data_IF_436769456709
#
_entry.id   IF_436769456709
#
_cell.length_a   1.000
_cell.length_b   1.000
_cell.length_c   1.000
_cell.angle_alpha   90.00
_cell.angle_beta   90.00
_cell.angle_gamma   90.00
#
_symmetry.space_group_name_H-M   'P 1'
#
loop_
_entity.id
_entity.type
_entity.pdbx_description
1 polymer ?
#
# COMPACT_ATOMS: atom_id res chain seq x y z
N UNK A 1 -26.26 15.37 -39.27
CA UNK A 1 -26.03 14.09 -40.04
C UNK A 1 -24.31 14.07 -39.98
N UNK A 2 -24.21 15.28 -39.96
CA UNK A 2 -22.16 15.19 -40.34
C UNK A 2 -21.57 15.08 -39.28
N UNK A 3 -21.98 14.99 -38.24
CA UNK A 3 -21.06 15.13 -36.96
C UNK A 3 -21.07 13.40 -36.56
N UNK A 4 -22.05 12.62 -36.99
CA UNK A 4 -22.15 11.19 -36.55
C UNK A 4 -20.73 10.42 -37.87
N UNK A 5 -20.52 10.84 -38.72
CA UNK A 5 -18.89 10.51 -39.49
C UNK A 5 -18.19 10.75 -38.62
N UNK A 6 -17.55 11.68 -37.74
CA UNK A 6 -17.10 12.02 -36.97
C UNK A 6 -16.97 11.44 -35.34
N UNK A 7 -17.96 11.48 -35.19
CA UNK A 7 -18.16 10.44 -33.61
C UNK A 7 -18.22 9.17 -33.79
N UNK A 8 -18.89 8.83 -34.77
CA UNK A 8 -18.60 7.18 -34.93
C UNK A 8 -17.40 6.49 -35.17
N UNK A 9 -16.46 6.99 -35.58
CA UNK A 9 -14.54 6.83 -35.94
C UNK A 9 -14.22 7.03 -34.45
N UNK A 10 -14.44 8.23 -34.17
CA UNK A 10 -14.56 8.71 -32.58
C UNK A 10 -14.31 7.47 -31.21
N UNK A 11 -15.29 7.10 -31.31
CA UNK A 11 -16.09 6.39 -30.19
C UNK A 11 -15.46 4.90 -30.61
N UNK A 12 -15.40 4.83 -31.69
CA UNK A 12 -14.82 3.64 -31.97
C UNK A 12 -13.20 3.19 -31.39
N UNK A 13 -12.61 4.08 -31.50
CA UNK A 13 -11.05 4.82 -31.27
C UNK A 13 -11.01 4.61 -29.19
N UNK A 14 -12.06 5.34 -28.90
CA UNK A 14 -11.75 5.55 -27.83
C UNK A 14 -12.21 4.45 -27.02
N UNK A 15 -13.28 3.33 -27.59
CA UNK A 15 -13.66 2.18 -27.11
C UNK A 15 -12.54 1.16 -27.11
N UNK A 16 -11.54 1.16 -28.02
CA UNK A 16 -10.73 0.19 -28.46
C UNK A 16 -9.25 0.91 -27.56
N UNK A 17 -8.91 2.15 -27.19
CA UNK A 17 -7.97 2.26 -26.14
C UNK A 17 -8.50 1.89 -24.56
N UNK A 18 -9.95 1.92 -24.67
CA UNK A 18 -10.36 1.66 -23.03
C UNK A 18 -10.18 0.03 -23.07
N UNK A 19 -10.37 -0.61 -23.63
CA UNK A 19 -10.17 -2.17 -23.82
C UNK A 19 -8.52 -2.41 -23.91
N UNK A 20 -7.61 -1.99 -24.19
CA UNK A 20 -6.28 -1.99 -24.48
C UNK A 20 -5.90 -1.12 -23.14
N UNK A 21 -6.30 -0.35 -22.32
CA UNK A 21 -6.13 0.13 -21.35
C UNK A 21 -6.33 -0.73 -19.86
N UNK A 22 -7.88 -1.54 -20.36
CA UNK A 22 -8.24 -2.54 -18.96
C UNK A 22 -7.10 -3.39 -18.74
N UNK A 23 -7.00 -4.08 -20.49
CA UNK A 23 -6.16 -5.14 -20.62
C UNK A 23 -4.09 -5.16 -19.74
N UNK A 24 -3.89 -3.73 -20.33
CA UNK A 24 -2.67 -3.11 -19.17
C UNK A 24 -3.16 -3.54 -18.15
N UNK A 25 -3.72 -2.36 -17.38
CA UNK A 25 -4.50 -2.56 -15.88
C UNK A 25 -4.64 -4.13 -15.15
N UNK A 26 -5.39 -5.10 -15.91
CA UNK A 26 -5.35 -6.55 -15.48
C UNK A 26 -3.75 -7.13 -15.57
N UNK A 27 -3.01 -6.75 -16.53
CA UNK A 27 -2.04 -7.57 -16.77
C UNK A 27 -0.93 -6.99 -15.24
N UNK A 28 -0.80 -5.69 -15.39
CA UNK A 28 -0.27 -5.25 -13.76
C UNK A 28 -0.39 -5.54 -12.57
N UNK A 29 -1.55 -6.01 -12.48
CA UNK A 29 -2.18 -6.99 -11.16
C UNK A 29 -2.73 -5.44 -10.28
N UNK A 30 -3.30 -4.64 -10.92
CA UNK A 30 -3.85 -3.13 -10.36
C UNK A 30 -5.16 -3.52 -9.29
N UNK A 31 -5.77 -4.81 -10.27
CA UNK A 31 -7.02 -5.34 -8.81
C UNK A 31 -6.68 -6.50 -8.23
N UNK A 32 -5.26 -6.72 -7.66
CA UNK A 32 -4.94 -7.82 -7.29
C UNK A 32 -5.22 -7.67 -5.41
N UNK A 33 -5.03 -6.17 -5.33
CA UNK A 33 -4.95 -5.77 -4.03
C UNK A 33 -6.05 -4.79 -2.99
N UNK A 34 -7.44 -5.92 -3.41
CA UNK A 34 -8.75 -4.74 -3.13
C UNK A 34 -8.41 -5.30 -1.16
N UNK A 35 -7.41 -5.84 -0.98
CA UNK A 35 -7.71 -5.85 0.95
C UNK A 35 -6.04 -4.58 1.34
N UNK A 36 -5.14 -4.41 0.69
CA UNK A 36 -3.64 -3.39 1.33
C UNK A 36 -4.58 -2.28 2.08
N UNK A 37 -5.69 -1.54 1.16
CA UNK A 37 -5.84 -0.25 1.63
C UNK A 37 -6.74 -0.03 2.64
N UNK A 38 -7.79 -0.91 3.12
CA UNK A 38 -8.30 -1.48 4.10
C UNK A 38 -7.98 -1.77 5.88
N UNK A 39 -6.45 -2.02 5.33
CA UNK A 39 -5.41 -2.36 6.64
C UNK A 39 -4.29 -1.37 7.02
N UNK A 40 -3.87 -0.73 6.00
CA UNK A 40 -2.78 0.32 6.38
C UNK A 40 -3.71 1.37 6.51
N UNK A 41 -4.98 1.79 6.57
CA UNK A 41 -5.70 2.46 7.32
C UNK A 41 -5.65 2.44 8.93
N UNK A 42 -5.39 0.95 9.51
CA UNK A 42 -5.79 0.21 10.95
C UNK A 42 -4.01 0.83 11.55
N UNK A 43 -3.35 -0.04 10.56
CA UNK A 43 -2.11 0.03 10.90
C UNK A 43 -1.38 1.60 10.87
N UNK A 44 -2.33 2.77 10.15
CA UNK A 44 -1.63 4.05 10.00
C UNK A 44 -0.80 4.86 11.63
N UNK A 45 0.05 4.45 11.75
CA UNK A 45 1.42 4.58 12.93
C UNK A 45 1.34 6.53 13.35
N UNK A 46 0.31 7.05 12.59
CA UNK A 46 0.43 8.50 12.79
C UNK A 46 0.82 8.94 14.07
N UNK A 47 1.71 8.10 14.85
CA UNK A 47 2.05 8.62 16.47
C UNK A 47 2.64 10.20 16.16
N UNK A 48 2.95 11.66 16.43
CA UNK A 48 3.31 12.64 16.46
C UNK A 48 5.06 12.08 16.67
N UNK A 49 5.75 12.30 15.66
CA UNK A 49 7.23 12.31 15.92
C UNK A 49 7.45 12.77 17.65
N UNK A 50 8.16 12.07 18.63
CA UNK A 50 8.70 12.05 20.00
C UNK A 50 9.47 13.22 20.18
N UNK A 51 9.02 13.81 20.71
CA UNK A 51 9.52 15.34 20.95
C UNK A 51 11.09 15.16 21.16
N UNK A 52 12.17 16.08 20.99
CA UNK A 52 13.39 16.11 20.68
C UNK A 52 14.10 16.06 21.88
N UNK A 53 13.91 15.66 23.35
CA UNK A 53 14.64 15.46 24.40
C UNK A 53 13.84 14.94 25.50
N UNK A 54 14.42 13.67 25.74
CA UNK A 54 14.43 12.84 26.72
C UNK A 54 15.00 11.88 26.53
N UNK A 55 16.12 11.75 26.28
CA UNK A 55 17.08 10.77 26.63
C UNK A 55 17.85 11.11 27.76
N UNK A 56 16.44 9.86 28.65
CA UNK A 56 17.14 9.30 30.14
C UNK A 56 16.13 8.48 30.55
N UNK A 57 15.82 7.11 30.09
CA UNK A 57 14.66 6.28 31.14
C UNK A 57 15.18 5.01 30.68
N UNK A 58 16.33 4.40 31.09
CA UNK A 58 16.95 2.89 30.66
C UNK A 58 15.22 2.39 31.72
N UNK A 59 14.72 1.65 31.04
CA UNK A 59 14.16 0.26 31.94
C UNK A 59 14.61 -0.68 31.92
N UNK A 60 15.63 -0.83 32.89
CA UNK A 60 16.16 -1.58 33.45
C UNK A 60 14.65 -2.50 34.58
N UNK A 61 15.09 -3.73 34.43
CA UNK A 61 14.18 -4.95 35.04
C UNK A 61 12.77 -4.87 35.07
N UNK A 62 12.62 -6.12 34.02
CA UNK A 62 11.78 -7.41 34.46
C UNK A 62 12.51 -8.32 34.27
N UNK A 63 12.88 -9.11 35.31
CA UNK A 63 13.67 -11.08 35.41
C UNK A 63 13.13 -11.87 34.86
N UNK A 64 13.79 -12.38 34.54
CA UNK A 64 14.13 -14.36 34.34
C UNK A 64 13.96 -14.47 32.66
N UNK A 65 14.89 -15.88 32.42
CA UNK A 65 15.91 -16.65 32.59
C UNK A 65 16.78 -16.30 32.28
N UNK A 66 17.72 -15.87 32.73
CA UNK A 66 19.74 -16.19 32.12
C UNK A 66 19.81 -17.91 31.89
N UNK A 67 19.68 -18.36 31.01
CA UNK A 67 20.03 -19.98 30.58
C UNK A 67 21.86 -19.57 31.11
N UNK A 68 22.08 -19.64 32.22
CA UNK A 68 23.43 -19.53 32.44
C UNK A 68 23.72 -21.27 32.96
N UNK A 69 24.28 -22.00 32.16
CA UNK A 69 25.84 -22.52 32.48
C UNK A 69 26.23 -23.23 31.62
N UNK A 70 27.11 -22.68 30.95
CA UNK A 70 28.82 -23.21 30.54
C UNK A 70 29.06 -23.37 31.75
N UNK A 71 29.15 -24.59 32.11
CA UNK A 71 30.04 -25.51 32.96
C UNK A 71 30.33 -27.03 32.74
N UNK A 72 31.61 -27.32 32.05
CA UNK A 72 32.97 -27.95 32.59
C UNK A 72 32.90 -28.65 30.97
#
# INVERSE_FOLDING_TARGET
MEALYLLVPLSLIAVLVAIVLFFRMSATGQFDDDQGPAFSVLLDDDRPPLPPDETDVTPEQSPAPSSDKSAR
#
